data_IF_086316726335
#
_entry.id   IF_086316726335
#
_cell.length_a   1.000
_cell.length_b   1.000
_cell.length_c   1.000
_cell.angle_alpha   90.00
_cell.angle_beta   90.00
_cell.angle_gamma   90.00
#
_symmetry.space_group_name_H-M   'P 1'
#
loop_
_entity.id
_entity.type
_entity.pdbx_description
1 polymer ?
#
# COMPACT_ATOMS: atom_id res chain seq x y z
N UNK A 1 3.58 -35.19 13.83
CA UNK A 1 3.78 -34.42 14.88
C UNK A 1 2.34 -32.81 15.04
N UNK A 2 1.11 -32.88 15.86
CA UNK A 2 0.93 -31.58 16.09
C UNK A 2 1.91 -30.65 16.60
N UNK A 3 1.73 -29.65 15.70
CA UNK A 3 2.84 -28.41 16.51
C UNK A 3 2.00 -27.58 17.92
N UNK A 4 2.52 -28.43 18.62
CA UNK A 4 2.27 -28.32 19.94
C UNK A 4 2.34 -26.91 20.30
N UNK A 5 1.81 -25.58 19.89
CA UNK A 5 1.81 -24.39 20.20
C UNK A 5 0.50 -24.30 19.93
N UNK A 6 0.13 -24.14 21.48
CA UNK A 6 -1.83 -23.81 21.40
C UNK A 6 -2.33 -22.47 20.84
N UNK A 7 -0.90 -21.77 20.97
CA UNK A 7 -1.18 -20.07 20.17
C UNK A 7 -0.30 -20.11 18.69
N UNK A 8 -1.16 -19.69 18.22
CA UNK A 8 -0.29 -20.05 16.51
C UNK A 8 0.45 -18.54 16.91
N UNK A 9 1.90 -18.84 16.10
CA UNK A 9 2.97 -17.93 15.82
C UNK A 9 2.30 -16.92 15.31
N UNK A 10 2.52 -15.45 15.39
CA UNK A 10 2.14 -14.35 14.59
C UNK A 10 3.25 -14.05 13.96
N UNK A 11 3.22 -14.00 12.26
CA UNK A 11 3.34 -13.40 11.84
C UNK A 11 2.80 -12.51 10.80
N UNK A 12 3.91 -10.78 10.73
CA UNK A 12 3.52 -9.95 9.97
C UNK A 12 4.11 -9.66 8.43
N UNK A 13 3.18 -9.93 7.49
CA UNK A 13 4.33 -9.55 6.08
C UNK A 13 4.09 -7.92 6.06
N UNK A 14 5.08 -7.41 5.80
CA UNK A 14 5.32 -5.95 5.25
C UNK A 14 5.73 -5.84 3.59
N UNK A 15 4.82 -5.36 2.63
CA UNK A 15 4.99 -5.75 1.34
C UNK A 15 6.08 -5.55 0.84
N UNK A 16 6.97 -4.12 1.52
CA UNK A 16 8.02 -3.75 1.35
C UNK A 16 9.33 -3.85 1.91
N UNK A 17 9.10 -4.88 3.28
CA UNK A 17 9.96 -5.20 4.31
C UNK A 17 9.84 -6.17 4.85
N UNK A 18 10.57 -6.38 5.81
CA UNK A 18 10.82 -7.72 6.48
C UNK A 18 9.31 -9.06 6.30
N UNK A 19 9.78 -10.19 6.84
CA UNK A 19 8.74 -10.97 7.63
C UNK A 19 8.92 -10.71 9.08
N UNK A 20 8.10 -10.24 10.00
CA UNK A 20 8.64 -10.12 11.10
C UNK A 20 7.51 -11.29 12.41
N UNK A 21 8.57 -11.97 12.76
CA UNK A 21 7.97 -13.18 13.37
C UNK A 21 8.31 -13.12 15.20
N UNK A 22 6.95 -13.52 15.41
CA UNK A 22 6.79 -14.07 16.95
C UNK A 22 8.42 -14.85 17.46
N UNK A 23 9.36 -13.98 18.12
CA UNK A 23 10.22 -15.63 18.67
C UNK A 23 9.78 -15.89 20.20
N UNK A 24 11.05 -16.24 20.43
CA UNK A 24 12.61 -16.90 19.74
C UNK A 24 12.07 -17.79 18.40
N UNK A 25 12.93 -17.71 17.35
CA UNK A 25 13.03 -18.53 16.03
C UNK A 25 14.63 -19.25 16.00
N UNK A 26 14.04 -20.39 15.53
CA UNK A 26 15.15 -20.83 14.33
C UNK A 26 14.86 -20.68 13.02
N UNK A 27 15.88 -20.91 12.47
CA UNK A 27 15.73 -20.43 10.86
C UNK A 27 16.71 -21.44 10.46
N UNK A 28 16.02 -22.58 9.58
CA UNK A 28 17.04 -23.55 9.16
C UNK A 28 17.14 -22.44 7.53
N UNK A 29 18.48 -22.77 6.95
CA UNK A 29 19.33 -21.69 5.78
C UNK A 29 19.41 -23.08 4.66
N UNK A 30 19.01 -22.71 3.30
CA UNK A 30 19.13 -23.55 2.28
C UNK A 30 20.17 -24.80 1.91
N UNK A 31 21.71 -24.14 3.14
CA UNK A 31 22.68 -25.16 3.12
C UNK A 31 22.61 -25.97 4.00
N UNK A 32 21.47 -25.97 5.06
CA UNK A 32 21.58 -26.85 5.75
C UNK A 32 21.45 -26.29 8.08
N UNK A 33 22.37 -24.86 7.07
CA UNK A 33 22.90 -24.18 8.53
C UNK A 33 21.40 -23.91 9.14
N UNK A 34 21.82 -23.69 10.83
CA UNK A 34 20.52 -23.09 11.28
C UNK A 34 21.14 -21.78 12.08
N UNK A 35 20.39 -20.90 12.58
CA UNK A 35 21.09 -19.44 13.15
C UNK A 35 19.95 -19.02 14.19
N UNK A 36 20.00 -19.26 14.88
CA UNK A 36 18.77 -19.03 16.33
C UNK A 36 19.07 -17.26 16.37
N UNK A 37 17.44 -16.83 16.87
CA UNK A 37 17.78 -15.45 17.21
C UNK A 37 16.61 -15.90 18.77
N UNK A 38 17.08 -15.21 19.78
CA UNK A 38 16.17 -15.26 21.35
C UNK A 38 15.22 -14.00 21.58
N UNK A 39 15.44 -13.13 20.60
CA UNK A 39 14.04 -11.94 20.76
C UNK A 39 12.90 -12.28 20.41
N UNK A 40 12.08 -11.83 20.66
CA UNK A 40 11.04 -11.99 21.02
C UNK A 40 9.88 -11.57 20.12
N UNK A 41 10.40 -10.54 19.34
CA UNK A 41 10.58 -10.36 17.53
C UNK A 41 11.76 -10.45 16.58
N UNK A 42 11.54 -10.93 15.46
CA UNK A 42 12.20 -10.81 14.57
C UNK A 42 11.62 -10.79 13.28
N UNK A 43 12.81 -9.93 12.36
CA UNK A 43 12.85 -9.63 11.43
C UNK A 43 13.43 -10.67 10.39
N UNK A 44 12.97 -11.07 9.18
CA UNK A 44 13.83 -11.44 8.10
C UNK A 44 13.59 -10.97 7.03
N UNK A 45 14.68 -10.96 6.37
CA UNK A 45 14.76 -10.71 5.09
C UNK A 45 14.18 -11.37 3.85
N UNK A 46 13.56 -10.58 3.19
CA UNK A 46 12.79 -11.02 2.09
C UNK A 46 13.27 -10.51 0.89
N UNK A 47 13.86 -9.53 0.84
CA UNK A 47 14.58 -8.79 -0.40
C UNK A 47 16.09 -9.56 -1.07
N UNK A 48 17.03 -10.47 0.07
CA UNK A 48 18.18 -10.67 -0.12
C UNK A 48 19.62 -9.40 0.06
N UNK A 49 18.87 -8.43 0.35
CA UNK A 49 20.39 -7.47 0.50
C UNK A 49 20.75 -7.24 1.40
N UNK A 50 20.10 -8.01 2.78
CA UNK A 50 20.89 -8.04 4.29
C UNK A 50 22.32 -8.62 3.95
N UNK A 51 23.41 -7.70 4.50
CA UNK A 51 24.57 -8.26 5.02
C UNK A 51 24.68 -9.29 6.02
N UNK A 52 23.70 -9.47 7.31
CA UNK A 52 23.91 -10.36 7.97
C UNK A 52 22.24 -11.34 7.81
N UNK A 53 21.91 -11.52 6.65
CA UNK A 53 21.06 -12.24 6.36
C UNK A 53 21.29 -14.14 6.88
N UNK A 54 19.73 -14.53 7.77
CA UNK A 54 18.37 -14.14 7.38
C UNK A 54 18.27 -13.11 7.63
N UNK A 55 18.77 -12.40 8.44
CA UNK A 55 18.13 -11.07 10.01
C UNK A 55 18.06 -10.07 8.73
N UNK A 56 16.92 -9.02 9.02
CA UNK A 56 16.97 -7.66 8.54
C UNK A 56 17.93 -6.76 9.16
N UNK A 57 18.60 -6.01 7.96
CA UNK A 57 19.39 -4.84 8.30
C UNK A 57 19.28 -3.41 7.85
N UNK A 58 18.07 -3.44 7.49
CA UNK A 58 17.12 -2.67 6.44
C UNK A 58 17.60 -2.19 5.31
N UNK A 59 18.28 -3.00 5.03
CA UNK A 59 18.61 -2.87 3.65
C UNK A 59 17.49 -2.83 2.05
N UNK A 60 16.52 -3.24 2.61
CA UNK A 60 15.26 -3.00 2.13
C UNK A 60 14.95 -1.84 1.72
N UNK A 61 15.35 -1.20 2.49
CA UNK A 61 14.67 0.43 2.07
C UNK A 61 15.47 0.93 1.02
N UNK A 62 14.77 1.69 -0.22
CA UNK A 62 15.33 1.90 -1.16
C UNK A 62 15.94 3.58 -0.53
N UNK A 63 17.84 3.09 -1.19
CA UNK A 63 18.57 4.23 -1.72
C UNK A 63 18.23 5.40 -2.55
N UNK A 64 17.76 6.24 -1.95
CA UNK A 64 16.92 7.27 -2.94
C UNK A 64 18.84 8.00 -3.05
N UNK A 65 19.62 7.45 -4.50
CA UNK A 65 20.85 8.28 -4.50
C UNK A 65 20.17 9.67 -4.85
N UNK A 66 20.40 10.68 -4.03
CA UNK A 66 20.34 12.45 -3.79
C UNK A 66 21.87 12.53 -4.98
N UNK A 67 21.71 11.98 -6.71
CA UNK A 67 22.98 12.96 -7.25
C UNK A 67 23.09 14.29 -7.04
N UNK A 68 24.41 14.80 -7.40
CA UNK A 68 24.03 16.43 -7.31
C UNK A 68 22.75 16.71 -8.53
N UNK A 69 22.57 17.45 -8.22
CA UNK A 69 21.29 17.96 -9.31
C UNK A 69 22.11 19.43 -10.26
N UNK A 70 22.26 18.27 -11.49
CA UNK A 70 22.69 19.46 -12.49
C UNK A 70 21.74 20.17 -13.24
N UNK A 71 21.64 21.89 -12.44
CA UNK A 71 20.53 22.66 -12.76
C UNK A 71 20.95 22.98 -14.39
N UNK A 72 20.59 22.31 -15.38
CA UNK A 72 21.08 22.74 -16.72
C UNK A 72 19.64 23.16 -17.32
N UNK A 73 19.49 24.34 -17.74
CA UNK A 73 18.32 24.77 -18.75
C UNK A 73 17.79 24.30 -19.49
N UNK A 74 16.99 23.09 -19.72
CA UNK A 74 16.00 22.90 -20.92
C UNK A 74 16.24 21.88 -21.78
N UNK A 75 15.05 20.93 -21.67
CA UNK A 75 14.50 20.42 -22.69
C UNK A 75 12.96 19.83 -22.91
N UNK A 76 12.13 20.52 -23.56
CA UNK A 76 10.87 20.42 -23.31
C UNK A 76 10.15 18.82 -23.64
N UNK A 77 9.21 18.71 -22.90
CA UNK A 77 8.76 17.60 -23.61
C UNK A 77 8.63 16.43 -24.44
N UNK A 78 8.22 15.08 -23.92
CA UNK A 78 6.99 14.41 -24.10
C UNK A 78 7.06 12.71 -23.52
N UNK A 79 5.72 12.32 -22.87
CA UNK A 79 4.86 13.08 -22.76
C UNK A 79 3.48 11.73 -21.71
N UNK A 80 2.34 12.24 -21.84
CA UNK A 80 0.96 11.42 -20.77
C UNK A 80 1.14 11.15 -19.82
N UNK A 81 0.18 11.50 -18.61
CA UNK A 81 -0.45 11.20 -17.88
C UNK A 81 -1.93 10.85 -18.47
N UNK A 82 -1.75 9.04 -17.81
CA UNK A 82 -3.04 8.54 -18.56
C UNK A 82 -4.09 8.52 -17.09
N UNK A 83 -4.61 9.76 -17.10
CA UNK A 83 -5.75 9.76 -16.22
C UNK A 83 -7.08 10.14 -16.82
N UNK A 84 -7.75 9.47 -17.49
CA UNK A 84 -9.25 9.64 -18.35
C UNK A 84 -10.09 8.68 -17.62
N UNK A 85 -10.71 9.65 -16.72
CA UNK A 85 -12.58 9.49 -16.89
C UNK A 85 -13.44 9.96 -17.72
N UNK A 86 -14.31 9.29 -18.05
CA UNK A 86 -15.55 10.88 -18.42
C UNK A 86 -15.89 10.71 -19.78
N UNK A 87 -17.44 9.90 -20.10
CA UNK A 87 -18.77 10.11 -21.22
C UNK A 87 -18.28 10.01 -22.76
N UNK A 88 -18.81 9.32 -23.50
CA UNK A 88 -19.70 9.77 -24.59
C UNK A 88 -20.26 8.57 -25.06
N UNK A 89 -21.71 8.60 -25.03
CA UNK A 89 -22.36 7.60 -25.80
C UNK A 89 -22.60 6.14 -26.25
N UNK A 90 -23.54 5.37 -26.51
CA UNK A 90 -24.75 5.55 -27.18
C UNK A 90 -25.36 3.95 -26.86
N UNK A 91 -26.95 4.62 -26.79
CA UNK A 91 -28.09 3.80 -27.30
C UNK A 91 -28.53 2.10 -26.52
N UNK A 92 -29.56 2.26 -25.52
CA UNK A 92 -31.33 2.05 -26.17
C UNK A 92 -32.36 2.44 -24.86
N UNK A 93 -33.23 3.34 -25.29
CA UNK A 93 -34.81 2.92 -25.22
C UNK A 93 -34.93 2.27 -23.71
N UNK A 94 -36.48 3.06 -22.79
CA UNK A 94 -37.53 2.66 -22.89
C UNK A 94 -38.03 3.73 -22.20
N UNK A 95 -39.50 4.02 -22.51
CA UNK A 95 -40.36 5.31 -21.93
C UNK A 95 -41.02 5.20 -20.83
N UNK A 96 -41.89 6.42 -20.46
CA UNK A 96 -42.89 6.41 -20.01
C UNK A 96 -43.04 6.81 -18.46
N UNK A 97 -43.34 8.75 -18.03
CA UNK A 97 -43.84 8.62 -16.60
C UNK A 97 -43.89 10.12 -16.43
N UNK A 98 -45.10 11.09 -17.11
CA UNK A 98 -44.83 12.64 -16.91
C UNK A 98 -45.77 12.66 -15.77
N UNK A 99 -45.30 13.62 -14.73
CA UNK A 99 -46.30 14.89 -14.13
C UNK A 99 -45.41 15.82 -13.41
N UNK A 100 -45.83 16.83 -13.85
CA UNK A 100 -46.32 18.00 -14.10
C UNK A 100 -46.89 18.46 -12.55
N UNK A 101 -46.59 19.49 -11.86
CA UNK A 101 -47.03 20.19 -10.73
C UNK A 101 -46.07 21.34 -10.39
N UNK A 102 -45.81 22.61 -10.77
CA UNK A 102 -45.25 23.91 -10.75
C UNK A 102 -46.42 23.86 -9.26
N UNK A 103 -45.19 24.46 -7.82
CA UNK A 103 -46.02 25.38 -7.23
C UNK A 103 -44.66 26.59 -6.60
N UNK A 104 -45.09 28.00 -6.52
CA UNK A 104 -45.24 29.14 -6.84
C UNK A 104 -43.85 29.37 -5.54
N UNK A 105 -43.08 30.52 -5.60
CA UNK A 105 -42.61 30.89 -4.38
C UNK A 105 -43.43 31.69 -3.38
N UNK A 106 -43.44 32.24 -2.61
CA UNK A 106 -43.91 32.93 -1.31
C UNK A 106 -43.25 33.16 -0.21
N UNK A 107 -41.59 34.49 -0.32
CA UNK A 107 -41.66 35.04 0.46
C UNK A 107 -42.16 34.76 1.87
N UNK A 108 -41.41 35.55 2.82
CA UNK A 108 -41.70 36.34 4.24
C UNK A 108 -41.96 35.56 5.61
N UNK A 109 -40.78 36.30 6.53
CA UNK A 109 -40.96 35.96 7.81
C UNK A 109 -39.82 35.41 8.64
N UNK A 110 -39.00 36.25 9.43
CA UNK A 110 -38.82 37.90 10.00
C UNK A 110 -38.41 37.68 11.26
N UNK A 111 -37.61 38.50 12.03
CA UNK A 111 -37.25 38.72 13.27
C UNK A 111 -36.25 38.00 13.87
N UNK A 112 -34.81 38.43 14.05
CA UNK A 112 -34.85 39.34 15.50
C UNK A 112 -35.35 38.12 16.68
N UNK A 113 -33.73 37.57 17.65
CA UNK A 113 -32.88 38.33 18.13
C UNK A 113 -31.85 37.49 17.87
#
# INVERSE_FOLDING_TARGET
MPNTSDRPRRVTVDRDGPLVVEGPVEVVMEDGSVVTSHRFAVALCTCRRSRTYPWCDTSHRRRVRTGPQSHGPGSRRSNAAGTGNAEDAQDTEVAEGAHDDAEDPADANGAAE
#
